data_IF_446934771733
#
_entry.id   IF_446934771733
#
_cell.length_a   1.000
_cell.length_b   1.000
_cell.length_c   1.000
_cell.angle_alpha   90.00
_cell.angle_beta   90.00
_cell.angle_gamma   90.00
#
_symmetry.space_group_name_H-M   'P 1'
#
loop_
_entity.id
_entity.type
_entity.pdbx_description
1 polymer ?
#
# COMPACT_ATOMS: atom_id res chain seq x y z
N UNK A 1 -23.53 -58.26 -59.52
CA UNK A 1 -24.81 -58.72 -58.56
C UNK A 1 -25.24 -57.04 -57.78
N UNK A 2 -26.35 -57.16 -57.79
CA UNK A 2 -27.38 -55.81 -57.21
C UNK A 2 -27.72 -55.42 -55.74
N UNK A 3 -27.37 -54.43 -55.65
CA UNK A 3 -28.16 -53.88 -54.07
C UNK A 3 -27.49 -54.45 -52.96
N UNK A 4 -27.47 -54.25 -51.70
CA UNK A 4 -28.18 -52.25 -51.06
C UNK A 4 -27.13 -52.56 -50.18
N UNK A 5 -26.96 -51.88 -48.66
CA UNK A 5 -27.82 -50.77 -48.18
C UNK A 5 -27.23 -50.17 -47.15
N UNK A 6 -27.25 -48.46 -47.30
CA UNK A 6 -26.54 -47.56 -46.56
C UNK A 6 -26.84 -47.39 -45.21
N UNK A 7 -27.55 -46.53 -44.77
CA UNK A 7 -26.12 -45.74 -43.60
C UNK A 7 -26.28 -46.11 -41.78
N UNK A 8 -25.14 -45.72 -41.16
CA UNK A 8 -26.15 -44.93 -39.73
C UNK A 8 -25.05 -44.44 -38.80
N UNK A 9 -25.00 -43.09 -38.14
CA UNK A 9 -24.70 -42.73 -36.40
C UNK A 9 -23.44 -42.33 -36.93
N UNK A 10 -22.86 -41.11 -36.72
CA UNK A 10 -23.26 -40.36 -35.23
C UNK A 10 -21.73 -40.63 -34.06
N UNK A 11 -20.80 -39.67 -34.25
CA UNK A 11 -20.58 -39.07 -32.93
C UNK A 11 -19.29 -38.19 -33.19
N UNK A 12 -20.09 -36.69 -32.98
CA UNK A 12 -19.13 -35.76 -32.78
C UNK A 12 -17.90 -35.76 -31.86
N UNK A 13 -16.87 -35.26 -31.65
CA UNK A 13 -15.91 -35.34 -30.29
C UNK A 13 -16.32 -34.53 -28.95
N UNK A 14 -16.31 -35.12 -28.35
CA UNK A 14 -16.76 -35.03 -26.84
C UNK A 14 -15.26 -35.41 -25.95
N UNK A 15 -14.54 -34.59 -26.27
CA UNK A 15 -13.82 -34.32 -24.88
C UNK A 15 -13.36 -33.23 -24.99
N UNK A 16 -13.84 -32.49 -24.13
CA UNK A 16 -14.06 -32.77 -22.29
C UNK A 16 -12.43 -31.95 -21.87
N UNK A 17 -13.36 -30.74 -20.76
CA UNK A 17 -12.26 -29.85 -20.44
C UNK A 17 -11.13 -30.17 -20.03
N UNK A 18 -9.91 -30.46 -20.19
CA UNK A 18 -8.61 -30.00 -19.10
C UNK A 18 -8.76 -28.56 -18.79
N UNK A 19 -10.21 -27.77 -17.62
CA UNK A 19 -9.66 -27.37 -17.16
C UNK A 19 -8.79 -27.72 -16.04
N UNK A 20 -7.12 -26.62 -15.49
CA UNK A 20 -6.57 -27.15 -14.60
C UNK A 20 -7.19 -26.63 -13.12
N UNK A 21 -7.84 -27.50 -12.89
CA UNK A 21 -8.04 -27.52 -11.13
C UNK A 21 -6.75 -27.11 -10.28
N UNK A 22 -5.49 -27.22 -10.70
CA UNK A 22 -4.66 -27.51 -10.11
C UNK A 22 -4.36 -26.05 -9.72
N UNK A 23 -4.96 -24.84 -10.27
CA UNK A 23 -4.81 -23.14 -10.17
C UNK A 23 -5.82 -22.62 -8.64
N UNK A 24 -6.60 -23.84 -7.99
CA UNK A 24 -6.88 -23.73 -6.50
C UNK A 24 -6.33 -24.09 -5.72
N UNK A 25 -5.17 -24.91 -5.48
CA UNK A 25 -4.29 -25.34 -4.65
C UNK A 25 -2.68 -25.09 -4.43
N UNK A 26 -2.37 -24.11 -5.47
CA UNK A 26 -1.16 -22.88 -5.69
C UNK A 26 -1.43 -22.01 -4.77
N UNK A 27 -2.73 -21.47 -4.66
CA UNK A 27 -2.85 -20.08 -3.43
C UNK A 27 -2.47 -20.96 -1.92
N UNK A 28 -2.82 -22.17 -1.54
CA UNK A 28 -2.43 -22.65 -0.46
C UNK A 28 -1.53 -22.70 0.29
N UNK A 29 -0.23 -22.60 -0.89
CA UNK A 29 1.08 -22.79 -0.53
C UNK A 29 2.04 -21.80 -0.70
N UNK A 30 1.49 -20.28 -0.31
CA UNK A 30 2.61 -19.38 -0.17
C UNK A 30 3.44 -19.59 1.81
N UNK A 31 4.02 -20.70 1.78
CA UNK A 31 4.57 -21.26 2.94
C UNK A 31 5.72 -20.49 3.21
N UNK A 32 4.93 -19.60 3.80
CA UNK A 32 6.38 -18.37 4.39
C UNK A 32 5.11 -17.69 5.33
N UNK A 33 6.31 -17.13 6.52
CA UNK A 33 5.52 -16.66 7.28
C UNK A 33 4.92 -15.18 7.11
N UNK A 34 3.75 -15.27 7.77
CA UNK A 34 2.73 -14.11 7.30
C UNK A 34 3.46 -12.89 7.54
N UNK A 35 3.27 -11.87 6.30
CA UNK A 35 4.10 -10.45 6.27
C UNK A 35 3.60 -9.74 7.81
N UNK A 36 4.87 -8.98 8.62
CA UNK A 36 4.65 -8.44 10.11
C UNK A 36 3.50 -7.13 9.40
N UNK A 37 2.58 -6.96 10.56
CA UNK A 37 1.57 -5.73 9.91
C UNK A 37 1.07 -5.09 11.46
N UNK A 38 1.11 -3.99 11.12
CA UNK A 38 0.37 -2.77 11.92
C UNK A 38 -0.96 -2.12 11.83
N UNK A 39 -1.83 -2.55 11.68
CA UNK A 39 -3.24 -1.90 10.95
C UNK A 39 -3.28 -2.12 9.50
N UNK A 40 -3.37 -0.94 9.11
CA UNK A 40 -3.24 -0.77 7.36
C UNK A 40 -1.62 -1.20 7.10
N UNK A 41 -0.79 -1.26 7.91
CA UNK A 41 0.73 -1.01 7.30
C UNK A 41 0.76 -2.98 7.58
N UNK A 42 1.17 -3.38 6.23
CA UNK A 42 2.20 -4.44 6.13
C UNK A 42 3.40 -4.63 5.33
N UNK A 43 4.40 -4.94 5.73
CA UNK A 43 5.93 -5.09 5.54
C UNK A 43 5.82 -5.52 3.64
N UNK A 44 6.55 -5.06 2.98
CA UNK A 44 6.35 -5.45 1.63
C UNK A 44 5.67 -4.29 0.79
N UNK A 45 4.46 -3.94 1.28
CA UNK A 45 3.95 -2.49 0.70
C UNK A 45 4.54 -1.72 0.19
N UNK A 46 4.00 -0.89 -0.91
CA UNK A 46 4.38 0.60 -1.39
C UNK A 46 3.06 1.78 -1.40
N UNK A 47 3.57 2.58 -0.48
CA UNK A 47 2.42 3.70 -0.29
C UNK A 47 2.44 4.93 -1.30
N UNK A 48 1.30 5.36 -2.23
CA UNK A 48 1.35 6.69 -2.44
C UNK A 48 0.42 7.24 -1.53
N UNK A 49 0.78 8.37 -1.37
CA UNK A 49 0.73 9.60 -0.99
C UNK A 49 0.37 11.08 -1.77
N UNK A 50 -0.35 11.13 -1.76
CA UNK A 50 -0.55 12.56 -3.04
C UNK A 50 -1.73 13.72 -2.52
N UNK A 51 -1.50 14.72 -2.93
CA UNK A 51 -2.73 15.91 -2.12
C UNK A 51 -2.47 17.55 -2.43
N UNK A 52 -2.89 18.15 -2.46
CA UNK A 52 -3.21 19.71 -2.44
C UNK A 52 -2.39 20.52 -1.30
N UNK A 53 -1.66 21.30 -1.36
CA UNK A 53 -1.17 21.90 -0.31
C UNK A 53 -0.29 23.23 -1.06
N UNK A 54 -1.21 24.45 -0.76
CA UNK A 54 -0.09 25.74 -1.02
C UNK A 54 -0.23 25.86 -2.22
N UNK A 55 -1.17 25.51 -3.26
CA UNK A 55 -1.62 25.88 -4.59
C UNK A 55 -0.53 24.93 -5.17
N UNK A 56 -0.42 24.13 -4.88
CA UNK A 56 0.38 22.61 -5.74
C UNK A 56 -0.08 21.39 -5.11
N UNK A 57 -0.30 20.66 -6.31
CA UNK A 57 -0.40 18.69 -5.55
C UNK A 57 0.90 18.44 -5.55
N UNK A 58 1.16 17.45 -4.03
CA UNK A 58 2.16 16.79 -4.33
C UNK A 58 2.24 15.06 -3.95
N UNK A 59 3.46 13.86 -4.60
CA UNK A 59 3.01 13.20 -4.30
C UNK A 59 4.37 12.39 -4.07
N UNK A 60 4.10 11.14 -3.22
CA UNK A 60 5.30 10.85 -2.13
C UNK A 60 4.88 9.19 -2.55
N UNK A 61 5.75 8.57 -2.59
CA UNK A 61 5.59 7.03 -2.52
C UNK A 61 6.88 6.80 -0.54
N UNK A 62 6.04 5.75 -0.57
CA UNK A 62 6.55 5.10 1.15
C UNK A 62 6.65 3.48 0.78
N UNK A 63 7.70 3.47 1.02
CA UNK A 63 8.26 1.63 1.27
C UNK A 63 7.91 1.38 2.61
N UNK A 64 7.45 0.11 2.98
CA UNK A 64 7.18 -0.44 3.79
C UNK A 64 8.14 -1.61 3.90
N UNK A 65 9.22 -1.45 4.29
CA UNK A 65 10.38 -2.15 4.06
C UNK A 65 10.54 -3.05 5.63
N UNK A 66 10.64 -2.57 6.78
CA UNK A 66 10.00 -3.70 8.15
C UNK A 66 8.90 -2.65 9.50
N UNK A 67 8.55 -2.98 10.16
CA UNK A 67 8.34 -2.13 11.05
C UNK A 67 8.72 -2.38 12.91
N UNK A 68 8.63 -1.84 13.07
CA UNK A 68 9.16 -1.44 14.98
C UNK A 68 7.92 -0.79 15.54
N UNK A 69 8.19 -1.46 16.63
CA UNK A 69 7.40 -0.81 17.98
C UNK A 69 8.50 0.80 18.35
N UNK A 70 7.27 1.79 18.65
CA UNK A 70 7.36 3.05 18.90
C UNK A 70 6.57 3.58 19.85
N UNK A 71 7.11 4.81 21.23
CA UNK A 71 6.17 5.15 22.41
C UNK A 71 5.15 5.26 21.76
N UNK A 72 4.37 5.73 20.78
CA UNK A 72 3.31 5.91 20.43
C UNK A 72 2.43 4.95 19.18
N UNK A 73 3.19 3.89 19.14
CA UNK A 73 2.62 2.84 17.98
C UNK A 73 3.89 2.16 17.64
N UNK A 74 3.40 1.83 15.85
CA UNK A 74 4.23 0.84 15.78
C UNK A 74 4.98 1.90 14.28
N UNK A 75 5.83 2.50 14.15
CA UNK A 75 6.87 2.76 12.68
C UNK A 75 6.91 1.54 11.69
N UNK A 76 7.57 2.64 10.63
CA UNK A 76 8.46 1.93 9.22
C UNK A 76 9.78 1.58 9.72
N UNK A 77 10.83 1.03 9.82
CA UNK A 77 12.10 0.80 9.98
C UNK A 77 13.02 2.12 10.05
N UNK A 78 12.52 2.69 8.29
CA UNK A 78 12.96 4.17 8.39
C UNK A 78 12.13 5.09 8.94
N UNK A 79 11.16 5.23 10.33
CA UNK A 79 10.82 6.08 10.71
C UNK A 79 11.46 5.79 12.04
N UNK A 80 12.14 4.89 12.68
CA UNK A 80 12.94 4.47 13.98
C UNK A 80 13.87 5.56 13.68
N UNK A 81 14.79 5.49 12.48
CA UNK A 81 16.06 5.82 12.45
C UNK A 81 15.93 7.20 12.06
N UNK A 82 14.90 7.75 11.54
CA UNK A 82 14.61 8.85 11.32
C UNK A 82 13.79 10.01 11.87
N UNK A 83 13.48 9.28 13.00
CA UNK A 83 12.78 10.39 13.85
C UNK A 83 13.78 11.59 14.02
N UNK A 84 15.32 10.34 14.95
CA UNK A 84 16.27 11.72 15.24
C UNK A 84 16.70 12.39 13.99
N UNK A 85 16.68 12.34 12.65
CA UNK A 85 16.74 12.87 11.53
C UNK A 85 15.61 14.04 10.69
N UNK A 86 14.54 13.51 11.34
CA UNK A 86 13.94 14.49 10.96
C UNK A 86 13.95 15.86 11.90
N UNK A 87 14.39 15.28 13.13
CA UNK A 87 14.88 16.59 14.01
C UNK A 87 15.75 17.66 13.45
N UNK A 88 17.07 17.04 12.94
CA UNK A 88 18.10 17.39 11.70
C UNK A 88 17.81 17.70 10.64
N UNK A 89 16.49 17.81 9.89
CA UNK A 89 15.81 18.76 8.83
C UNK A 89 16.78 18.28 7.29
N UNK A 90 16.98 16.70 7.26
CA UNK A 90 17.82 16.07 6.15
C UNK A 90 16.49 15.77 5.56
N UNK A 91 16.86 15.89 4.04
CA UNK A 91 16.06 15.56 3.09
C UNK A 91 15.94 13.87 2.53
N UNK A 92 15.21 13.37 1.78
CA UNK A 92 15.19 12.17 1.56
C UNK A 92 14.58 11.28 2.37
N UNK A 93 14.54 11.45 3.58
CA UNK A 93 13.12 10.34 4.83
C UNK A 93 11.79 10.51 4.34
N UNK A 94 11.55 9.41 4.74
CA UNK A 94 9.90 8.93 4.48
C UNK A 94 9.44 8.40 5.21
N UNK A 95 8.09 8.35 6.22
CA UNK A 95 7.95 7.45 7.71
C UNK A 95 6.56 7.32 7.47
N UNK A 96 6.06 6.00 7.90
CA UNK A 96 5.16 5.87 8.01
C UNK A 96 4.88 5.24 9.61
N UNK A 97 4.04 5.36 10.15
CA UNK A 97 3.17 5.54 11.28
C UNK A 97 2.20 5.02 11.65
N UNK A 98 1.07 3.79 12.51
CA UNK A 98 0.32 3.60 12.63
C UNK A 98 0.52 3.50 14.31
N UNK A 99 -0.61 4.67 14.90
CA UNK A 99 -1.02 4.57 16.59
C UNK A 99 -2.01 3.53 16.31
N UNK A 100 -2.21 2.77 17.43
CA UNK A 100 -2.96 1.75 17.28
C UNK A 100 -3.99 1.90 17.98
N UNK A 101 -3.92 3.10 18.87
CA UNK A 101 -4.73 3.23 20.29
C UNK A 101 -5.65 4.43 19.87
N UNK A 102 -5.06 5.52 18.99
CA UNK A 102 -5.83 6.31 17.61
C UNK A 102 -6.44 6.14 16.81
N UNK A 103 -6.12 4.81 16.52
CA UNK A 103 -6.36 4.23 14.81
C UNK A 103 -6.19 5.25 13.97
N UNK A 104 -4.85 6.10 13.87
CA UNK A 104 -4.32 7.13 13.15
C UNK A 104 -3.02 6.48 12.16
N UNK A 105 -3.44 7.04 11.08
CA UNK A 105 -2.29 6.61 10.11
C UNK A 105 -1.13 7.81 9.58
N UNK A 106 -0.26 8.11 9.47
CA UNK A 106 0.27 9.05 9.80
C UNK A 106 1.38 8.80 8.50
N UNK A 107 1.87 9.68 7.26
CA UNK A 107 2.91 9.68 6.28
C UNK A 107 3.82 10.72 6.61
N UNK A 108 5.15 10.85 6.85
CA UNK A 108 5.75 12.20 7.09
C UNK A 108 6.83 12.06 6.45
N UNK A 109 7.51 13.12 5.46
CA UNK A 109 8.44 13.25 4.44
C UNK A 109 9.12 14.47 4.49
N UNK A 110 10.30 14.51 4.55
CA UNK A 110 11.20 15.89 3.97
C UNK A 110 12.14 16.15 2.59
N UNK A 111 11.53 16.63 2.11
CA UNK A 111 12.04 17.32 0.67
C UNK A 111 13.58 17.90 0.60
N UNK A 112 14.00 17.79 -0.84
CA UNK A 112 15.43 18.42 -1.14
C UNK A 112 15.66 19.98 0.08
N UNK A 113 14.51 20.63 -0.54
CA UNK A 113 14.86 22.30 0.21
C UNK A 113 14.48 22.18 1.74
N UNK A 114 14.25 21.16 2.75
CA UNK A 114 14.24 21.16 4.13
C UNK A 114 12.53 21.15 3.96
N UNK A 115 11.55 21.30 3.25
CA UNK A 115 10.16 21.27 3.40
C UNK A 115 9.68 19.99 3.82
N UNK A 116 9.00 19.99 4.80
CA UNK A 116 8.48 18.82 6.08
C UNK A 116 6.87 18.53 5.40
N UNK A 117 6.51 17.74 5.21
CA UNK A 117 5.57 17.05 5.22
C UNK A 117 4.73 16.06 5.90
N UNK A 118 3.81 16.12 6.00
CA UNK A 118 2.84 15.44 6.56
C UNK A 118 1.29 15.12 6.47
N UNK A 119 1.04 13.60 6.04
CA UNK A 119 -0.43 13.42 5.71
C UNK A 119 -0.95 12.32 7.01
N UNK A 120 -2.01 13.23 7.84
CA UNK A 120 -2.36 12.57 9.19
C UNK A 120 -4.22 12.05 8.52
N UNK A 121 -4.34 10.76 8.84
CA UNK A 121 -5.38 9.93 8.71
C UNK A 121 -6.25 9.32 9.61
N UNK A 122 -7.09 10.27 10.15
CA UNK A 122 -8.01 9.64 11.66
C UNK A 122 -9.14 8.49 11.17
N UNK A 123 -8.85 8.30 9.76
CA UNK A 123 -10.84 7.92 9.46
C UNK A 123 -9.87 6.45 8.33
N UNK A 124 -10.21 5.51 8.65
CA UNK A 124 -9.62 4.20 8.27
C UNK A 124 -10.58 3.03 7.61
N UNK A 125 -11.81 3.82 6.94
CA UNK A 125 -12.72 2.79 6.40
C UNK A 125 -12.53 2.20 5.35
N UNK A 126 -12.04 2.71 4.26
CA UNK A 126 -11.71 2.38 2.60
C UNK A 126 -11.08 3.36 1.97
N UNK A 127 -10.35 2.56 1.25
CA UNK A 127 -8.92 3.24 0.65
C UNK A 127 -9.44 3.73 -0.58
N UNK A 128 -9.34 4.94 -1.39
CA UNK A 128 -8.04 5.55 -0.65
C UNK A 128 -8.39 6.28 0.52
N UNK A 129 -7.52 6.27 1.43
CA UNK A 129 -7.67 6.66 2.56
C UNK A 129 -7.55 8.48 2.65
N UNK A 130 -8.11 8.99 3.14
CA UNK A 130 -8.14 10.73 3.42
C UNK A 130 -7.65 11.07 4.30
N UNK A 131 -7.21 12.47 4.47
CA UNK A 131 -6.61 12.89 5.66
C UNK A 131 -6.53 14.37 4.97
N UNK A 132 -5.53 14.65 6.43
CA UNK A 132 -4.58 16.37 6.35
C UNK A 132 -3.49 16.36 6.02
N UNK A 133 -3.34 16.91 4.55
CA UNK A 133 -2.06 17.45 4.77
C UNK A 133 -1.17 18.43 5.18
N UNK A 134 -0.17 18.31 5.87
CA UNK A 134 0.41 19.65 6.23
C UNK A 134 1.81 19.96 5.54
N UNK A 135 2.13 21.20 5.23
CA UNK A 135 3.82 21.19 4.89
C UNK A 135 4.17 22.66 5.74
N UNK A 136 5.36 22.35 6.31
CA UNK A 136 5.98 23.34 7.32
C UNK A 136 7.79 23.46 6.32
N UNK A 137 7.13 24.80 5.90
CA UNK A 137 8.55 25.45 5.29
C UNK A 137 8.84 26.75 5.97
N UNK A 138 10.20 26.94 6.65
CA UNK A 138 10.80 28.68 6.70
C UNK A 138 9.68 29.02 7.93
N UNK A 139 9.66 28.65 8.90
CA UNK A 139 8.26 28.86 9.55
C UNK A 139 7.15 29.02 9.64
N UNK A 140 7.27 28.90 8.20
CA UNK A 140 5.32 28.78 7.34
C UNK A 140 4.67 27.26 8.23
N UNK A 141 3.47 27.57 8.01
CA UNK A 141 2.54 26.12 8.21
C UNK A 141 1.22 26.59 7.04
N UNK A 142 1.50 25.50 6.27
CA UNK A 142 0.09 25.49 5.41
C UNK A 142 -0.28 23.95 5.24
N UNK A 143 -2.21 24.34 5.39
CA UNK A 143 -2.53 22.90 5.45
C UNK A 143 -3.87 22.36 3.72
N UNK A 144 -3.76 21.32 3.84
CA UNK A 144 -4.53 20.74 2.21
C UNK A 144 -4.85 19.60 2.75
N UNK A 145 -5.50 18.83 1.87
CA UNK A 145 -5.77 17.29 2.24
C UNK A 145 -5.11 16.52 1.54
N UNK A 146 -4.64 15.27 2.03
CA UNK A 146 -4.44 14.31 1.32
C UNK A 146 -5.15 12.93 1.07
N UNK A 147 -4.32 11.67 0.51
CA UNK A 147 -5.02 10.78 -0.24
C UNK A 147 -4.13 9.93 0.11
N UNK A 148 -4.17 8.34 0.24
CA UNK A 148 -3.31 7.43 0.64
C UNK A 148 -4.00 6.03 0.27
N UNK A 149 -2.86 5.51 -0.68
CA UNK A 149 -3.24 4.33 -1.13
C UNK A 149 -2.13 3.11 -0.97
N UNK A 150 -2.26 1.77 -0.61
CA UNK A 150 -1.45 0.96 -0.72
C UNK A 150 -1.59 -0.03 -1.94
N UNK A 151 -0.12 -0.10 -2.93
CA UNK A 151 -0.23 -1.09 -3.87
C UNK A 151 0.53 -2.11 -3.34
#
# INVERSE_FOLDING_TARGET
>A
MNLKVLPVLLALPLLGACAPVASLLANAEADGPAPRRAGPLVVGQTWTVSGPVDGRTVTQSVNITDLVDVADGTASVNGRDQADAFGAGRAGFTVATYDGSRRTLRFDWIVENGATYSCRIGTLLSQPYQGELTLKTGGRTATGTCSAVSN
#
